data_IF_751219779500
#
_entry.id   IF_751219779500
#
_cell.length_a   1.000
_cell.length_b   1.000
_cell.length_c   1.000
_cell.angle_alpha   90.00
_cell.angle_beta   90.00
_cell.angle_gamma   90.00
#
_symmetry.space_group_name_H-M   'P 1'
#
loop_
_entity.id
_entity.type
_entity.pdbx_description
1 polymer ?
#
# COMPACT_ATOMS: atom_id res chain seq x y z
N UNK A 1 -17.84 4.33 -22.79
CA UNK A 1 -17.57 5.67 -23.82
C UNK A 1 -16.37 5.87 -24.46
N UNK A 2 -15.22 5.26 -25.46
CA UNK A 2 -14.02 5.93 -25.43
C UNK A 2 -14.11 7.42 -25.23
N UNK A 3 -12.98 7.77 -24.64
CA UNK A 3 -12.93 9.14 -24.50
C UNK A 3 -11.88 9.68 -25.81
N UNK A 4 -12.98 11.03 -25.91
CA UNK A 4 -12.13 11.26 -27.55
C UNK A 4 -10.68 12.23 -27.22
N UNK A 5 -10.09 12.56 -28.69
CA UNK A 5 -8.39 12.42 -28.68
C UNK A 5 -8.27 13.99 -27.83
N UNK A 6 -9.38 14.71 -27.41
CA UNK A 6 -8.92 16.06 -27.00
C UNK A 6 -9.14 15.96 -25.66
N UNK A 7 -9.74 15.11 -25.19
CA UNK A 7 -9.95 14.45 -23.58
C UNK A 7 -9.02 13.98 -23.22
N UNK A 8 -8.06 12.78 -24.12
CA UNK A 8 -6.97 12.14 -23.71
C UNK A 8 -5.85 13.34 -23.34
N UNK A 9 -5.35 14.43 -24.47
CA UNK A 9 -4.67 15.29 -24.16
C UNK A 9 -4.95 16.61 -23.01
N UNK A 10 -6.34 16.50 -22.70
CA UNK A 10 -6.00 17.44 -21.36
C UNK A 10 -5.71 16.50 -20.41
N UNK A 11 -6.89 15.50 -19.92
CA UNK A 11 -6.04 14.48 -19.02
C UNK A 11 -4.99 14.45 -19.13
N UNK A 12 -3.95 14.52 -20.49
CA UNK A 12 -1.94 14.38 -19.89
C UNK A 12 -1.88 15.72 -19.47
N UNK A 13 -2.20 16.60 -19.59
CA UNK A 13 -1.81 18.01 -19.53
C UNK A 13 -2.07 18.04 -17.80
N UNK A 14 -2.99 17.70 -17.38
CA UNK A 14 -3.58 17.56 -16.13
C UNK A 14 -2.98 16.51 -15.34
N UNK A 15 -2.46 15.33 -16.03
CA UNK A 15 -1.27 14.21 -14.76
C UNK A 15 0.17 15.14 -15.25
N UNK A 16 0.31 15.99 -16.23
CA UNK A 16 1.94 16.10 -16.36
C UNK A 16 2.34 17.36 -14.76
N UNK A 17 0.85 18.05 -15.01
CA UNK A 17 1.10 19.42 -13.68
C UNK A 17 1.64 18.80 -12.42
N UNK A 18 0.94 17.45 -12.01
CA UNK A 18 0.93 16.90 -10.44
C UNK A 18 2.13 16.79 -10.37
N UNK A 19 2.85 16.65 -9.34
CA UNK A 19 4.36 16.40 -8.18
C UNK A 19 3.80 14.98 -8.41
N UNK A 20 5.12 14.22 -8.47
CA UNK A 20 5.00 12.89 -7.46
C UNK A 20 3.93 12.22 -6.83
N UNK A 21 4.71 12.96 -5.79
CA UNK A 21 3.54 12.91 -4.18
C UNK A 21 1.74 12.94 -4.93
N UNK A 22 1.68 13.80 -5.64
CA UNK A 22 -0.19 13.72 -6.04
C UNK A 22 -0.15 12.96 -6.60
N UNK A 23 0.82 12.83 -7.69
CA UNK A 23 0.55 11.21 -8.82
C UNK A 23 0.01 9.99 -8.36
N UNK A 24 0.61 9.55 -7.42
CA UNK A 24 0.99 8.31 -6.48
C UNK A 24 -0.03 8.63 -5.21
N UNK A 25 -0.27 9.86 -5.12
CA UNK A 25 -1.93 9.96 -3.87
C UNK A 25 -2.95 9.80 -5.08
N UNK A 26 -3.39 10.02 -6.15
CA UNK A 26 -4.51 10.05 -7.77
C UNK A 26 -4.32 8.46 -7.28
N UNK A 27 -3.55 7.49 -7.19
CA UNK A 27 -3.52 5.84 -7.49
C UNK A 27 -4.25 5.43 -6.44
N UNK A 28 -4.17 6.15 -5.14
CA UNK A 28 -4.66 5.66 -3.84
C UNK A 28 -6.08 4.87 -4.10
N UNK A 29 -6.47 3.85 -3.85
CA UNK A 29 -7.74 3.64 -3.71
C UNK A 29 -8.88 3.55 -2.50
N UNK A 30 -7.89 3.90 -0.89
CA UNK A 30 -8.31 3.81 -0.01
C UNK A 30 -6.91 4.48 0.99
N UNK A 31 -7.28 5.86 2.09
CA UNK A 31 -6.04 5.34 3.26
C UNK A 31 -6.49 4.54 4.39
N UNK A 32 -5.31 4.25 5.03
CA UNK A 32 -5.19 3.43 6.11
C UNK A 32 -4.65 4.07 7.00
N UNK A 33 -5.17 4.62 8.23
CA UNK A 33 -4.46 5.14 8.78
C UNK A 33 -4.30 3.83 10.64
N UNK A 34 -3.30 3.83 10.86
CA UNK A 34 -3.02 2.32 11.75
C UNK A 34 -3.11 3.25 13.12
N UNK A 35 -3.33 2.86 14.32
CA UNK A 35 -2.85 3.65 15.59
C UNK A 35 -2.47 2.36 16.59
N UNK A 36 -0.92 1.75 16.70
CA UNK A 36 -0.12 0.75 17.18
C UNK A 36 -0.04 0.96 19.08
N UNK A 37 -0.32 0.28 19.51
CA UNK A 37 0.15 0.14 20.86
C UNK A 37 1.63 -0.13 20.96
N UNK A 38 2.52 0.75 21.79
CA UNK A 38 4.28 0.49 21.93
C UNK A 38 5.12 -0.57 21.63
N UNK A 39 4.16 -2.16 21.87
CA UNK A 39 4.50 -2.98 21.63
C UNK A 39 4.47 -3.89 20.10
N UNK A 40 3.30 -3.44 19.74
CA UNK A 40 3.07 -3.54 18.28
C UNK A 40 3.72 -2.37 16.93
N UNK A 41 4.45 -1.48 17.44
CA UNK A 41 5.04 -0.38 17.15
C UNK A 41 6.64 -0.76 17.15
N UNK A 42 7.10 -1.54 17.97
CA UNK A 42 8.51 -2.05 18.49
C UNK A 42 8.25 -3.34 17.71
N UNK A 43 7.73 -3.87 17.18
CA UNK A 43 7.27 -5.46 16.82
C UNK A 43 7.76 -5.11 15.10
N UNK A 44 6.70 -3.75 14.55
CA UNK A 44 6.77 -3.47 13.12
C UNK A 44 7.97 -2.89 12.89
N UNK A 45 9.06 -2.08 13.83
CA UNK A 45 10.50 -1.61 13.52
C UNK A 45 11.13 -3.07 13.42
N UNK A 46 11.53 -4.35 14.31
CA UNK A 46 12.10 -5.21 14.35
C UNK A 46 11.70 -5.89 12.98
N UNK A 47 10.37 -6.07 12.62
CA UNK A 47 10.09 -6.46 11.28
C UNK A 47 10.69 -5.58 10.00
N UNK A 48 10.14 -4.31 10.08
CA UNK A 48 11.13 -3.71 8.91
C UNK A 48 12.88 -3.78 8.59
N UNK A 49 13.60 -4.33 9.82
CA UNK A 49 14.36 -4.03 10.42
C UNK A 49 15.14 -5.79 9.73
N UNK A 50 14.37 -6.61 9.95
CA UNK A 50 14.92 -7.90 9.07
C UNK A 50 14.02 -8.15 7.93
N UNK A 51 13.45 -7.24 7.31
CA UNK A 51 12.68 -7.34 5.59
C UNK A 51 14.40 -6.53 4.94
N UNK A 52 14.91 -5.37 5.38
CA UNK A 52 15.34 -4.49 5.03
C UNK A 52 13.68 -3.07 4.20
N UNK A 53 12.89 -3.35 4.36
CA UNK A 53 12.36 -2.10 4.04
C UNK A 53 12.05 -1.17 4.95
N UNK A 54 12.38 0.25 4.19
CA UNK A 54 12.51 1.11 5.11
C UNK A 54 11.03 2.08 5.33
N UNK A 55 10.12 1.73 4.62
CA UNK A 55 9.01 2.21 4.81
C UNK A 55 7.77 1.68 5.01
N UNK A 56 6.82 2.05 6.47
CA UNK A 56 6.32 1.39 6.69
C UNK A 56 5.06 0.82 6.12
N UNK A 57 4.54 1.83 4.99
CA UNK A 57 3.54 1.47 4.25
C UNK A 57 4.00 0.25 3.21
N UNK A 58 5.10 0.47 2.52
CA UNK A 58 5.75 -1.02 1.72
C UNK A 58 5.50 -1.90 2.38
N UNK A 59 6.16 -2.22 3.74
CA UNK A 59 5.57 -3.27 4.26
C UNK A 59 4.42 -3.52 4.85
N UNK A 60 3.64 -2.98 5.12
CA UNK A 60 2.22 -3.54 5.18
C UNK A 60 1.36 -3.08 3.66
N UNK A 61 1.62 -3.12 2.01
CA UNK A 61 1.10 -3.03 1.19
C UNK A 61 1.54 -4.62 0.55
N UNK A 62 3.70 -5.29 1.14
CA UNK A 62 3.65 -6.84 0.99
C UNK A 62 3.10 -7.79 1.71
N UNK A 63 2.60 -6.79 3.02
CA UNK A 63 2.04 -8.63 3.88
C UNK A 63 0.16 -8.46 3.46
N UNK A 64 -0.15 -7.21 2.74
CA UNK A 64 -1.85 -7.77 2.25
C UNK A 64 -1.53 -8.32 1.01
N UNK A 65 -0.17 -8.16 -0.16
CA UNK A 65 -0.32 -9.18 -1.21
C UNK A 65 -0.08 -10.46 -1.03
N UNK A 66 1.15 -10.54 0.25
CA UNK A 66 1.50 -11.55 0.59
C UNK A 66 0.41 -12.51 1.11
N UNK A 67 -0.72 -12.11 1.53
CA UNK A 67 -1.94 -12.46 2.80
C UNK A 67 -3.18 -13.22 1.31
N UNK A 68 -3.08 -12.28 0.64
CA UNK A 68 -3.96 -12.23 -0.55
C UNK A 68 -3.52 -13.77 -1.13
N UNK A 69 -2.29 -14.33 -1.55
CA UNK A 69 -1.87 -15.51 -2.28
C UNK A 69 -1.67 -16.53 -1.14
N UNK A 70 -2.27 -16.68 -0.13
CA UNK A 70 -2.23 -17.12 1.16
C UNK A 70 -3.81 -18.15 0.36
N UNK A 71 -4.00 -19.72 0.67
CA UNK A 71 -5.03 -20.22 0.88
C UNK A 71 -5.65 -20.31 2.17
N UNK A 72 -7.44 -20.06 2.51
CA UNK A 72 -7.57 -20.05 3.76
C UNK A 72 -7.21 -20.60 5.01
N UNK A 73 -6.78 -21.52 4.90
CA UNK A 73 -5.98 -22.66 5.86
C UNK A 73 -4.49 -22.09 5.93
N UNK A 74 -3.38 -21.32 5.20
CA UNK A 74 -2.17 -20.77 5.84
C UNK A 74 -2.72 -19.41 5.99
N UNK A 75 -3.43 -18.76 5.49
CA UNK A 75 -4.22 -17.55 6.52
C UNK A 75 -4.67 -17.12 7.41
N UNK A 76 -5.28 -18.21 7.80
CA UNK A 76 -6.04 -18.99 9.25
C UNK A 76 -4.63 -19.19 10.36
N UNK A 77 -4.12 -19.71 9.61
CA UNK A 77 -2.40 -20.22 10.64
C UNK A 77 -1.71 -19.43 10.90
N UNK A 78 -1.20 -18.42 9.86
CA UNK A 78 -1.04 -17.04 9.76
C UNK A 78 -1.18 -15.84 10.74
N UNK A 79 -2.10 -15.90 10.88
CA UNK A 79 -2.86 -15.07 11.56
C UNK A 79 -3.52 -14.96 12.77
N UNK A 80 -3.23 -16.28 13.10
CA UNK A 80 -3.75 -16.72 15.00
C UNK A 80 -2.17 -16.57 15.47
N UNK A 81 -2.22 -15.45 16.06
CA UNK A 81 -1.44 -15.14 17.25
C UNK A 81 -1.35 -16.15 18.33
N UNK A 82 -0.34 -17.29 18.56
CA UNK A 82 -0.66 -18.06 19.76
C UNK A 82 0.02 -17.38 20.85
#
# INVERSE_FOLDING_TARGET
>A
MAKNPAERKRDQRERDKLTQAEKEAALLSRQIVTKLYHNDDAALKRVMARTGIDEEQDLISRFIRGADRMTDEQLADHIRIA
#
